data_IF_698921741299
#
_entry.id   IF_698921741299
#
_cell.length_a   1.000
_cell.length_b   1.000
_cell.length_c   1.000
_cell.angle_alpha   90.00
_cell.angle_beta   90.00
_cell.angle_gamma   90.00
#
_symmetry.space_group_name_H-M   'P 1'
#
loop_
_entity.id
_entity.type
_entity.pdbx_description
1 polymer ?
#
# COMPACT_ATOMS: atom_id res chain seq x y z
N UNK A 1 5.96 -21.26 3.22
CA UNK A 1 5.44 -20.17 4.09
C UNK A 1 6.03 -18.94 3.44
N UNK A 2 4.86 -17.72 3.06
CA UNK A 2 5.63 -16.68 2.19
C UNK A 2 5.58 -15.74 3.26
N UNK A 3 6.68 -15.45 3.76
CA UNK A 3 6.87 -13.77 4.69
C UNK A 3 6.46 -12.53 3.65
N UNK A 4 5.28 -11.85 3.94
CA UNK A 4 4.51 -10.69 3.13
C UNK A 4 4.60 -9.98 3.69
N UNK A 5 4.86 -8.68 3.60
CA UNK A 5 4.53 -7.19 4.11
C UNK A 5 3.16 -6.85 3.35
N UNK A 6 2.66 -6.66 4.13
CA UNK A 6 0.57 -6.24 3.94
C UNK A 6 0.60 -4.80 3.63
N UNK A 7 1.60 -3.70 3.84
CA UNK A 7 2.14 -2.60 3.32
C UNK A 7 1.74 -1.94 1.96
N UNK A 8 2.67 -3.11 1.05
CA UNK A 8 2.70 -3.35 -0.27
C UNK A 8 1.32 -3.26 -1.48
N UNK A 9 0.84 -4.14 -0.49
CA UNK A 9 -0.96 -4.20 -0.72
C UNK A 9 -1.57 -2.98 -1.16
N UNK A 10 -1.73 -2.66 0.71
CA UNK A 10 -2.09 -1.31 1.28
C UNK A 10 -1.87 0.12 0.25
N UNK A 11 -0.69 0.33 0.05
CA UNK A 11 0.02 1.61 -0.48
C UNK A 11 -0.42 1.22 -2.08
N UNK A 12 -0.60 0.00 -2.35
CA UNK A 12 -0.86 -0.27 -4.04
C UNK A 12 -2.36 0.41 -4.14
N UNK A 13 -3.20 -0.34 -2.89
CA UNK A 13 -4.98 -0.07 -3.11
C UNK A 13 -5.48 1.25 -3.02
N UNK A 14 -4.36 2.11 -1.83
CA UNK A 14 -4.52 3.66 -1.75
C UNK A 14 -4.21 4.45 -3.07
N UNK A 15 -2.78 4.12 -3.22
CA UNK A 15 -2.16 4.82 -4.79
C UNK A 15 -3.37 4.70 -5.80
N UNK A 16 -3.47 3.68 -6.08
CA UNK A 16 -4.73 3.25 -7.47
C UNK A 16 -6.02 3.81 -7.43
N UNK A 17 -6.60 3.45 -6.20
CA UNK A 17 -7.91 4.27 -5.90
C UNK A 17 -8.00 5.07 -5.87
N UNK A 18 -6.96 6.17 -5.21
CA UNK A 18 -6.94 8.12 -5.65
C UNK A 18 -6.20 8.47 -6.90
N UNK A 19 -6.13 7.16 -7.64
CA UNK A 19 -4.81 7.68 -9.07
C UNK A 19 -5.33 9.37 -9.47
N UNK A 20 -6.84 9.34 -10.03
CA UNK A 20 -7.49 10.19 -10.26
C UNK A 20 -7.22 11.55 -9.19
N UNK A 21 -7.42 11.15 -8.32
CA UNK A 21 -7.26 12.57 -7.42
C UNK A 21 -6.07 13.14 -7.08
N UNK A 22 -4.78 12.36 -7.36
CA UNK A 22 -3.47 12.83 -6.86
C UNK A 22 -2.82 13.58 -8.05
N UNK A 23 -3.54 13.95 -9.49
CA UNK A 23 -3.57 15.05 -10.72
C UNK A 23 -1.69 14.67 -10.76
N UNK A 24 -1.41 13.28 -10.96
CA UNK A 24 0.30 12.72 -11.22
C UNK A 24 0.35 13.40 -12.93
N UNK A 25 1.84 14.02 -13.15
CA UNK A 25 2.02 14.36 -14.57
C UNK A 25 2.41 13.08 -14.96
N UNK A 26 2.78 12.02 -14.64
CA UNK A 26 3.43 10.47 -15.07
C UNK A 26 2.73 9.41 -14.46
N UNK A 27 1.76 8.65 -14.92
CA UNK A 27 1.22 7.79 -14.20
C UNK A 27 1.30 5.98 -15.02
N UNK A 28 2.89 6.20 -15.42
CA UNK A 28 2.99 4.73 -16.18
C UNK A 28 3.88 3.93 -14.81
N UNK A 29 3.93 2.44 -14.54
CA UNK A 29 4.16 1.32 -14.07
C UNK A 29 5.16 1.77 -13.33
N UNK A 30 6.65 2.48 -13.78
CA UNK A 30 7.40 2.67 -13.38
C UNK A 30 7.35 3.75 -12.52
N UNK A 31 6.14 5.31 -13.01
CA UNK A 31 6.79 6.10 -11.69
C UNK A 31 5.56 5.35 -10.63
N UNK A 32 5.02 4.68 -10.86
CA UNK A 32 3.74 4.36 -9.70
C UNK A 32 4.45 3.78 -8.85
N UNK A 33 5.57 3.28 -9.35
CA UNK A 33 6.19 1.87 -8.69
C UNK A 33 7.34 2.82 -7.74
N UNK A 34 7.69 3.66 -8.03
CA UNK A 34 8.63 4.90 -7.94
C UNK A 34 8.09 5.82 -6.63
N UNK A 35 6.91 5.74 -6.60
CA UNK A 35 5.68 6.28 -5.18
C UNK A 35 5.61 5.38 -4.41
N UNK A 36 5.40 4.15 -5.05
CA UNK A 36 5.41 2.89 -3.64
C UNK A 36 6.16 2.57 -3.21
N UNK A 37 7.27 2.29 -3.87
CA UNK A 37 8.44 2.58 -3.20
C UNK A 37 9.36 3.43 -2.27
N UNK A 38 8.84 5.03 -2.77
CA UNK A 38 9.23 5.80 -1.62
C UNK A 38 8.08 6.22 -0.53
N UNK A 39 6.70 5.89 -0.75
CA UNK A 39 5.70 5.65 0.40
C UNK A 39 6.18 4.61 1.41
N UNK A 40 6.69 3.26 1.00
CA UNK A 40 7.09 2.08 1.87
C UNK A 40 8.49 2.00 2.93
N UNK A 41 9.35 2.89 2.34
CA UNK A 41 10.49 3.18 2.65
C UNK A 41 10.18 4.24 4.03
N UNK A 42 8.97 5.01 4.13
CA UNK A 42 8.51 5.50 4.96
C UNK A 42 7.59 5.07 5.77
N UNK A 43 6.87 4.20 5.65
CA UNK A 43 5.87 3.28 6.52
C UNK A 43 6.68 2.70 7.14
N UNK A 44 6.06 1.85 8.64
CA UNK A 44 6.13 0.78 9.33
C UNK A 44 6.03 -0.44 8.74
N UNK A 45 6.74 -1.28 8.47
CA UNK A 45 6.14 -2.58 7.51
C UNK A 45 5.52 -3.68 8.20
N UNK A 46 4.74 -4.04 7.70
CA UNK A 46 3.84 -5.01 8.50
C UNK A 46 3.67 -6.45 7.98
N UNK A 47 4.83 -7.19 8.35
CA UNK A 47 5.03 -8.39 7.87
C UNK A 47 3.61 -9.53 8.49
N UNK A 48 3.14 -10.50 7.81
CA UNK A 48 2.58 -11.92 8.25
C UNK A 48 2.95 -12.79 7.60
N UNK A 49 2.72 -14.35 8.09
CA UNK A 49 3.07 -15.31 7.52
C UNK A 49 1.86 -16.13 7.22
N UNK A 50 0.97 -15.71 7.88
CA UNK A 50 -0.61 -16.47 7.13
C UNK A 50 -1.14 -15.34 6.34
N UNK A 51 -1.79 -15.14 5.56
CA UNK A 51 -2.62 -14.44 4.33
C UNK A 51 -3.95 -14.16 4.80
N UNK A 52 -4.41 -14.94 5.30
CA UNK A 52 -5.64 -14.86 6.28
C UNK A 52 -5.85 -13.84 7.22
N UNK A 53 -4.32 -13.28 7.50
CA UNK A 53 -4.31 -12.30 8.78
C UNK A 53 -4.16 -10.56 8.06
N UNK A 54 -4.10 -10.65 6.90
CA UNK A 54 -3.94 -9.61 5.67
C UNK A 54 -5.32 -8.67 5.97
N UNK A 55 -6.57 -9.06 6.42
CA UNK A 55 -7.57 -8.25 6.88
C UNK A 55 -7.36 -7.67 8.19
N UNK A 56 -6.90 -7.91 9.35
CA UNK A 56 -6.95 -7.54 10.23
C UNK A 56 -5.78 -6.21 10.73
N UNK A 57 -4.90 -6.36 9.48
CA UNK A 57 -3.80 -5.34 9.34
C UNK A 57 -4.54 -4.62 8.75
N UNK A 58 -5.53 -4.41 7.68
CA UNK A 58 -5.88 -3.46 6.85
C UNK A 58 -6.94 -2.45 7.53
N UNK A 59 -7.93 -3.27 8.37
CA UNK A 59 -8.34 -2.46 9.22
C UNK A 59 -8.00 -1.42 10.66
N UNK A 60 -6.70 -1.49 10.69
CA UNK A 60 -5.74 -0.90 11.56
C UNK A 60 -5.24 0.66 10.37
N UNK A 61 -5.80 0.85 9.13
CA UNK A 61 -5.10 1.20 8.19
C UNK A 61 -6.30 2.60 7.53
N UNK A 62 -7.27 1.50 7.58
CA UNK A 62 -8.76 2.10 6.83
C UNK A 62 -9.40 3.28 7.77
N UNK A 63 -8.80 3.16 9.13
CA UNK A 63 -9.93 4.09 10.26
C UNK A 63 -10.28 5.44 10.19
N UNK A 64 -8.76 5.83 9.17
CA UNK A 64 -8.47 7.36 9.66
C UNK A 64 -9.72 7.38 7.87
N UNK A 65 -10.16 7.57 7.43
CA UNK A 65 -11.06 7.65 6.32
C UNK A 65 -12.30 8.23 7.00
N UNK A 66 -13.15 8.38 7.92
CA UNK A 66 -14.11 8.97 8.34
C UNK A 66 -14.00 10.42 8.77
#
# INVERSE_FOLDING_TARGET
>A
MAIKNVMEIIVRDVLLGNKQELKLTCSCNRCLDDIMAHALNHLPPRYIVNPDHQPYVRVMHEADRD
#
